data_IF_610925827679
#
_entry.id   IF_610925827679
#
_cell.length_a   1.000
_cell.length_b   1.000
_cell.length_c   1.000
_cell.angle_alpha   90.00
_cell.angle_beta   90.00
_cell.angle_gamma   90.00
#
_symmetry.space_group_name_H-M   'P 1'
#
loop_
_entity.id
_entity.type
_entity.pdbx_description
1 polymer ?
#
# COMPACT_ATOMS: atom_id res chain seq x y z
N UNK A 1 29.91 -8.45 2.44
CA UNK A 1 28.99 -9.65 3.20
C UNK A 1 28.63 -8.58 4.63
N UNK A 2 29.69 -7.79 4.98
CA UNK A 2 29.00 -6.62 6.56
C UNK A 2 27.50 -5.98 6.05
N UNK A 3 27.48 -5.38 4.93
CA UNK A 3 25.58 -5.01 4.56
C UNK A 3 24.78 -5.68 4.65
N UNK A 4 25.07 -6.84 4.11
CA UNK A 4 23.70 -7.81 4.39
C UNK A 4 22.92 -8.06 5.63
N UNK A 5 23.96 -8.37 6.59
CA UNK A 5 24.01 -8.40 7.99
C UNK A 5 22.81 -7.62 8.73
N UNK A 6 23.89 -5.88 8.71
CA UNK A 6 23.09 -4.96 8.55
C UNK A 6 21.88 -4.46 8.27
N UNK A 7 21.61 -4.72 7.27
CA UNK A 7 20.37 -4.66 6.27
C UNK A 7 19.19 -5.46 6.99
N UNK A 8 19.28 -6.57 6.95
CA UNK A 8 18.42 -8.05 7.62
C UNK A 8 17.90 -7.62 9.18
N UNK A 9 18.88 -6.88 9.62
CA UNK A 9 18.82 -6.94 11.09
C UNK A 9 18.26 -5.46 11.29
N UNK A 10 18.03 -4.47 10.51
CA UNK A 10 17.47 -3.53 10.34
C UNK A 10 15.78 -3.84 10.13
N UNK A 11 15.69 -4.33 9.33
CA UNK A 11 14.63 -5.01 8.77
C UNK A 11 13.71 -6.01 9.70
N UNK A 12 14.39 -7.36 10.26
CA UNK A 12 13.87 -7.68 11.17
C UNK A 12 13.56 -7.20 12.46
N UNK A 13 14.25 -5.74 13.09
CA UNK A 13 14.30 -4.91 14.04
C UNK A 13 12.74 -4.05 13.40
N UNK A 14 12.50 -3.84 12.17
CA UNK A 14 11.46 -2.91 11.94
C UNK A 14 9.97 -3.83 12.01
N UNK A 15 10.12 -4.89 11.41
CA UNK A 15 9.02 -6.17 11.39
C UNK A 15 8.86 -5.84 13.35
N UNK A 16 9.91 -6.19 14.31
CA UNK A 16 9.55 -6.68 16.00
C UNK A 16 8.84 -5.55 15.88
N UNK A 17 9.19 -4.18 15.93
CA UNK A 17 8.56 -2.87 16.11
C UNK A 17 6.82 -2.55 15.67
N UNK A 18 7.18 -3.12 14.61
CA UNK A 18 5.82 -2.57 13.81
C UNK A 18 4.79 -3.43 13.95
N UNK A 19 4.44 -4.67 13.92
CA UNK A 19 3.52 -5.73 14.44
C UNK A 19 2.87 -5.32 15.52
N UNK A 20 3.68 -5.09 16.92
CA UNK A 20 3.12 -5.54 18.08
C UNK A 20 2.58 -3.80 18.30
N UNK A 21 2.99 -2.58 17.34
CA UNK A 21 2.72 -1.03 17.56
C UNK A 21 1.12 -1.22 16.90
N UNK A 22 1.22 -1.94 15.61
CA UNK A 22 -0.04 -1.78 14.97
C UNK A 22 -1.12 -2.69 15.58
N UNK A 23 -0.83 -3.60 16.12
CA UNK A 23 -1.98 -4.37 16.71
C UNK A 23 -2.40 -3.57 17.91
N UNK A 24 -1.23 -2.60 19.00
CA UNK A 24 -2.09 -1.99 19.47
C UNK A 24 -2.78 -0.44 19.43
N UNK A 25 -2.81 0.10 18.12
CA UNK A 25 -3.52 0.65 17.52
C UNK A 25 -4.65 0.35 17.09
N UNK A 26 -5.02 -1.20 16.67
CA UNK A 26 -6.27 -1.66 16.29
C UNK A 26 -7.12 -1.67 17.98
N UNK A 27 -5.89 -2.45 18.69
CA UNK A 27 -6.77 -2.61 19.93
C UNK A 27 -6.90 -1.47 21.12
N UNK A 28 -6.26 -0.50 20.68
CA UNK A 28 -6.78 1.35 20.96
C UNK A 28 -8.16 1.56 20.86
N UNK A 29 -8.63 1.59 19.19
CA UNK A 29 -9.61 1.60 19.12
C UNK A 29 -10.82 1.02 19.06
N UNK A 30 -10.53 -0.53 19.08
CA UNK A 30 -11.84 -0.83 19.46
C UNK A 30 -12.21 -1.03 21.31
N UNK A 31 -11.24 -0.43 22.05
CA UNK A 31 -11.52 0.03 23.56
C UNK A 31 -12.50 1.21 23.48
N UNK A 32 -12.09 2.36 22.84
CA UNK A 32 -13.02 3.57 22.60
C UNK A 32 -13.59 3.66 21.89
N UNK A 33 -15.23 3.80 22.34
CA UNK A 33 -16.34 3.48 21.49
C UNK A 33 -16.77 5.12 20.94
N UNK A 34 -16.29 5.82 22.19
CA UNK A 34 -16.53 7.61 21.71
C UNK A 34 -15.88 7.99 20.76
N UNK A 35 -14.50 7.04 19.86
CA UNK A 35 -13.77 7.98 18.78
C UNK A 35 -14.26 6.90 17.87
N UNK A 36 -15.71 6.75 17.19
CA UNK A 36 -16.46 6.27 16.19
C UNK A 36 -16.76 6.61 15.05
N UNK A 37 -15.52 7.54 14.46
CA UNK A 37 -16.03 8.45 13.24
C UNK A 37 -15.53 7.63 11.68
N UNK A 38 -15.87 7.99 10.73
CA UNK A 38 -15.52 7.33 9.59
C UNK A 38 -13.67 7.57 9.66
N UNK A 39 -12.91 7.95 10.17
CA UNK A 39 -11.36 8.45 10.21
C UNK A 39 -11.33 6.71 10.39
N UNK A 40 -11.81 6.19 11.64
CA UNK A 40 -11.27 5.26 12.48
C UNK A 40 -11.62 4.06 11.57
N UNK A 41 -12.32 3.81 10.42
CA UNK A 41 -12.24 2.82 9.69
C UNK A 41 -11.09 2.88 9.11
N UNK A 42 -10.23 4.25 8.41
CA UNK A 42 -9.39 4.43 7.43
C UNK A 42 -8.01 4.05 8.78
N UNK A 43 -7.93 4.15 9.68
CA UNK A 43 -6.70 4.18 10.56
C UNK A 43 -6.70 2.92 10.98
N UNK A 44 -7.94 2.01 11.15
CA UNK A 44 -7.98 0.11 11.20
C UNK A 44 -7.17 0.23 10.59
N UNK A 45 -8.10 0.19 9.03
CA UNK A 45 -7.44 -0.31 7.36
C UNK A 45 -6.02 -0.20 7.77
N UNK A 46 -4.96 1.11 7.42
CA UNK A 46 -3.98 1.11 7.54
C UNK A 46 -3.48 0.37 8.50
N UNK A 47 -3.63 -0.04 10.02
CA UNK A 47 -3.04 -0.57 11.02
C UNK A 47 -2.93 -2.28 10.55
N UNK A 48 -4.19 -2.53 9.93
CA UNK A 48 -3.81 -4.35 8.90
C UNK A 48 -2.91 -4.07 7.84
N UNK A 49 -3.18 -2.95 6.85
CA UNK A 49 -1.62 -2.95 5.92
C UNK A 49 -0.48 -3.01 6.38
N UNK A 50 0.13 -2.29 7.51
CA UNK A 50 1.05 -2.41 8.01
C UNK A 50 1.42 -3.41 9.36
N UNK A 51 0.61 -4.12 9.59
CA UNK A 51 0.81 -5.09 10.21
C UNK A 51 1.08 -6.38 9.07
N UNK A 52 0.48 -6.33 7.62
CA UNK A 52 0.61 -7.07 6.99
C UNK A 52 2.24 -6.93 6.37
N UNK A 53 2.59 -5.64 6.72
CA UNK A 53 4.21 -5.31 5.66
C UNK A 53 4.81 -6.32 6.58
N UNK A 54 4.60 -6.30 8.27
CA UNK A 54 5.67 -6.51 9.42
C UNK A 54 5.51 -7.64 9.27
N UNK A 55 4.65 -8.53 8.57
CA UNK A 55 4.69 -10.06 8.72
C UNK A 55 4.82 -10.84 7.14
N UNK A 56 4.40 -10.06 6.10
CA UNK A 56 4.74 -10.59 4.75
C UNK A 56 5.34 -9.94 4.15
N UNK A 57 5.48 -8.64 4.31
CA UNK A 57 6.14 -7.98 3.21
C UNK A 57 7.96 -7.98 3.66
N UNK A 58 8.05 -7.55 4.91
CA UNK A 58 9.60 -7.34 5.31
C UNK A 58 10.19 -9.05 5.19
N UNK A 59 9.95 -9.91 5.59
CA UNK A 59 10.18 -11.39 5.49
C UNK A 59 10.10 -11.65 3.65
N UNK A 60 9.84 -10.97 2.40
CA UNK A 60 9.76 -11.38 1.23
C UNK A 60 10.89 -10.23 0.97
N UNK A 61 10.80 -9.21 1.47
CA UNK A 61 12.00 -8.01 0.91
C UNK A 61 13.31 -8.41 1.40
N UNK A 62 13.45 -9.29 2.50
CA UNK A 62 14.95 -10.00 2.74
C UNK A 62 14.71 -10.97 1.79
N UNK A 63 14.15 -11.71 1.15
CA UNK A 63 14.62 -13.23 0.54
C UNK A 63 15.05 -12.11 -1.06
N UNK A 64 13.87 -11.31 -1.30
CA UNK A 64 14.56 -10.70 -2.28
C UNK A 64 15.68 -10.15 -2.88
N UNK A 65 16.14 -9.85 -1.50
CA UNK A 65 17.59 -8.64 -1.67
C UNK A 65 18.64 -9.77 -1.37
N UNK A 66 18.24 -10.94 -0.73
CA UNK A 66 19.20 -12.01 -0.94
C UNK A 66 19.52 -12.85 -2.28
N UNK A 67 18.53 -12.36 -3.24
CA UNK A 67 18.37 -12.60 -4.76
C UNK A 67 18.73 -13.94 -5.17
N UNK A 68 18.05 -15.27 -4.38
CA UNK A 68 17.81 -16.37 -4.86
C UNK A 68 17.62 -16.61 -6.66
N UNK A 69 17.90 -17.89 -7.21
CA UNK A 69 17.67 -18.41 -8.35
C UNK A 69 16.92 -18.71 -8.27
N UNK A 70 15.73 -18.25 -8.95
CA UNK A 70 14.18 -18.82 -9.16
C UNK A 70 13.74 -18.70 -10.41
N UNK A 71 12.92 -19.33 -11.04
CA UNK A 71 12.15 -19.17 -11.74
C UNK A 71 11.58 -17.12 -12.12
N UNK A 72 11.78 -16.47 -13.40
CA UNK A 72 10.66 -15.47 -13.52
C UNK A 72 9.29 -15.14 -12.91
N UNK A 73 8.73 -15.99 -12.95
CA UNK A 73 7.33 -15.93 -12.66
C UNK A 73 7.30 -15.87 -11.08
N UNK A 74 8.21 -16.88 -10.39
CA UNK A 74 8.41 -17.04 -9.15
C UNK A 74 8.60 -15.36 -8.36
N UNK A 75 9.67 -15.25 -8.85
CA UNK A 75 9.90 -13.78 -8.49
C UNK A 75 9.09 -12.67 -8.40
N UNK A 76 8.25 -12.80 -9.55
CA UNK A 76 7.21 -11.65 -9.48
C UNK A 76 6.48 -12.36 -8.41
N UNK A 77 5.97 -13.50 -8.25
CA UNK A 77 5.20 -13.69 -7.15
C UNK A 77 5.31 -13.29 -5.83
N UNK A 78 6.43 -13.02 -5.42
CA UNK A 78 7.50 -12.87 -4.59
C UNK A 78 7.10 -10.91 -4.48
N UNK A 79 7.02 -10.18 -5.69
CA UNK A 79 7.21 -8.62 -5.68
C UNK A 79 6.22 -8.49 -5.30
N UNK A 80 5.11 -8.77 -6.44
CA UNK A 80 3.58 -8.97 -6.04
C UNK A 80 2.66 -8.31 -5.12
N UNK A 81 2.93 -8.69 -3.78
CA UNK A 81 2.25 -8.71 -2.51
C UNK A 81 3.20 -7.54 -1.88
N UNK A 82 4.51 -7.26 -1.87
CA UNK A 82 5.57 -5.90 -1.69
C UNK A 82 4.49 -5.03 -2.42
N UNK A 83 4.31 -4.64 -3.48
CA UNK A 83 3.89 -3.02 -4.55
C UNK A 83 2.34 -3.60 -3.87
N UNK A 84 1.64 -4.35 -3.34
CA UNK A 84 0.16 -3.97 -3.06
C UNK A 84 0.20 -3.73 -2.13
N UNK A 85 0.94 -4.28 -0.76
CA UNK A 85 0.91 -3.83 0.20
C UNK A 85 1.06 -2.06 0.74
N UNK A 86 2.43 -1.87 0.23
CA UNK A 86 3.17 -0.80 0.28
C UNK A 86 1.87 0.01 -0.66
N UNK A 87 1.54 0.46 -1.94
CA UNK A 87 -0.03 1.33 -2.67
C UNK A 87 -0.99 1.14 -1.43
N UNK A 88 -1.20 0.14 -0.74
CA UNK A 88 -2.53 -0.11 0.21
C UNK A 88 -2.38 1.26 1.69
N UNK A 89 -0.96 1.09 1.79
CA UNK A 89 -0.75 2.07 2.81
C UNK A 89 -0.68 3.53 2.30
N UNK A 90 -0.10 3.38 0.96
CA UNK A 90 -0.11 5.06 0.62
C UNK A 90 -1.46 5.33 -0.14
N UNK A 91 -2.21 4.85 -0.33
CA UNK A 91 -3.85 5.33 -0.64
C UNK A 91 -4.60 5.10 1.01
N UNK A 92 -4.35 4.31 1.94
CA UNK A 92 -4.97 4.41 3.22
C UNK A 92 -4.51 6.06 3.59
N UNK A 93 -3.29 6.25 3.94
CA UNK A 93 -2.83 7.82 4.25
C UNK A 93 -3.34 8.73 3.79
N UNK A 94 -3.35 8.69 1.91
CA UNK A 94 -4.12 9.83 1.74
C UNK A 94 -5.72 9.74 1.43
N UNK A 95 -6.20 8.59 2.18
CA UNK A 95 -7.60 9.13 1.91
C UNK A 95 -7.95 9.37 3.70
N UNK A 96 -6.75 9.12 4.45
CA UNK A 96 -6.59 9.95 6.09
C UNK A 96 -6.96 11.62 5.72
N UNK A 97 -5.76 11.58 4.92
CA UNK A 97 -5.30 12.92 4.53
C UNK A 97 -6.74 14.02 3.82
N UNK A 98 -7.45 13.24 2.91
CA UNK A 98 -8.75 13.45 2.40
C UNK A 98 -9.47 13.93 2.91
N UNK A 99 -10.08 12.54 4.67
CA UNK A 99 -10.86 12.93 4.81
C UNK A 99 -10.90 14.41 6.20
N UNK A 100 -9.35 14.14 7.03
CA UNK A 100 -8.87 15.62 7.96
C UNK A 100 -8.91 16.42 6.87
N UNK A 101 -9.08 16.76 5.67
CA UNK A 101 -8.96 18.15 4.68
C UNK A 101 -10.76 18.69 4.68
N UNK A 102 -11.53 17.53 4.24
CA UNK A 102 -12.95 17.65 4.09
C UNK A 102 -13.59 18.31 5.77
N UNK A 103 -12.99 17.56 6.66
CA UNK A 103 -13.33 17.84 7.91
C UNK A 103 -13.03 19.22 8.14
N UNK A 104 -11.88 19.88 7.99
CA UNK A 104 -11.70 21.32 8.16
C UNK A 104 -12.28 21.92 7.26
N UNK A 105 -12.30 22.08 5.72
CA UNK A 105 -13.12 22.83 5.05
C UNK A 105 -14.38 22.61 4.67
N UNK A 106 -14.95 21.85 5.15
CA UNK A 106 -16.34 21.68 5.40
C UNK A 106 -16.77 21.23 6.28
N UNK A 107 -17.33 21.90 7.42
CA UNK A 107 -17.59 21.00 8.25
C UNK A 107 -19.31 21.26 8.82
N UNK A 108 -19.72 21.54 8.60
CA UNK A 108 -21.48 21.63 8.61
C UNK A 108 -22.02 20.36 7.56
N UNK A 109 -21.46 20.35 6.14
CA UNK A 109 -21.80 19.19 5.38
C UNK A 109 -20.67 17.62 5.55
N UNK A 110 -19.64 18.37 6.01
CA UNK A 110 -18.79 16.90 6.74
C UNK A 110 -19.55 15.50 6.98
N UNK A 111 -21.11 15.71 7.75
CA UNK A 111 -21.29 14.74 8.51
C UNK A 111 -22.52 13.82 7.62
N UNK A 112 -23.13 14.66 6.48
CA UNK A 112 -23.61 13.99 5.22
C UNK A 112 -22.24 13.78 4.50
N UNK A 113 -21.43 14.44 4.21
CA UNK A 113 -20.56 13.34 3.27
C UNK A 113 -19.68 12.19 3.61
N UNK A 114 -19.40 12.15 4.92
CA UNK A 114 -18.21 10.92 5.13
C UNK A 114 -18.98 10.44 6.21
N UNK A 115 -19.81 9.09 5.53
CA UNK A 115 -20.35 7.76 6.56
C UNK A 115 -19.56 7.07 6.80
N UNK A 116 -19.88 5.95 7.85
CA UNK A 116 -19.01 4.72 8.04
C UNK A 116 -19.19 3.88 6.50
N UNK A 117 -20.55 3.75 5.75
CA UNK A 117 -20.76 2.73 5.08
C UNK A 117 -19.97 3.64 3.80
N UNK A 118 -19.80 4.76 3.65
CA UNK A 118 -19.09 5.91 2.59
C UNK A 118 -17.61 5.10 2.92
N UNK A 119 -16.87 5.25 4.24
CA UNK A 119 -15.55 4.94 4.12
C UNK A 119 -14.83 3.54 4.31
N UNK A 120 -15.97 2.71 4.71
CA UNK A 120 -15.98 1.20 3.86
C UNK A 120 -15.45 1.22 2.66
N UNK A 121 -16.68 1.49 2.19
CA UNK A 121 -16.31 1.39 0.68
C UNK A 121 -14.97 2.03 -0.09
N UNK A 122 -14.52 2.97 0.78
CA UNK A 122 -13.41 3.79 0.25
C UNK A 122 -12.68 2.97 0.36
N UNK A 123 -11.93 2.57 1.74
CA UNK A 123 -10.97 1.26 1.92
C UNK A 123 -11.28 -0.05 1.10
N UNK A 124 -12.54 -0.67 0.78
CA UNK A 124 -12.81 -1.61 -0.35
C UNK A 124 -11.63 -1.30 -1.50
N UNK A 125 -12.29 -0.10 -2.34
CA UNK A 125 -11.44 0.65 -3.42
C UNK A 125 -10.53 0.74 -3.17
N UNK A 126 -9.80 1.29 -2.32
CA UNK A 126 -8.14 1.17 -2.28
C UNK A 126 -7.32 0.02 -2.20
N UNK A 127 -8.17 -0.79 -1.63
CA UNK A 127 -7.56 -2.34 -1.85
C UNK A 127 -7.45 -2.93 -2.92
N UNK A 128 -8.64 -2.90 -4.02
CA UNK A 128 -8.83 -2.80 -4.60
C UNK A 128 -7.65 -2.27 -6.13
N UNK A 129 -7.92 -1.29 -5.90
CA UNK A 129 -6.90 0.00 -6.78
C UNK A 129 -5.59 -1.24 -6.32
N UNK A 130 -5.26 -0.66 -5.21
CA UNK A 130 -3.61 -1.22 -4.75
C UNK A 130 -3.45 -3.24 -5.63
N UNK A 131 -4.50 -3.92 -5.28
CA UNK A 131 -4.38 -5.08 -6.12
C UNK A 131 -4.20 -5.47 -7.40
N UNK A 132 -5.06 -4.51 -8.20
CA UNK A 132 -4.92 -4.23 -9.44
C UNK A 132 -3.81 -3.61 -10.27
N UNK A 133 -2.94 -2.79 -9.25
CA UNK A 133 -2.00 -2.15 -9.69
C UNK A 133 -0.70 -2.88 -9.39
N UNK A 134 -0.54 -3.42 -8.22
CA UNK A 134 0.42 -4.32 -7.91
C UNK A 134 0.51 -5.86 -8.39
N UNK A 135 -0.44 -6.34 -9.09
CA UNK A 135 -0.61 -7.28 -10.04
C UNK A 135 -0.28 -7.11 -11.68
N UNK A 136 -0.10 -5.95 -11.99
CA UNK A 136 -0.03 -6.02 -13.35
C UNK A 136 1.38 -6.19 -13.52
N UNK A 137 2.71 -6.17 -13.11
CA UNK A 137 3.61 -6.89 -13.55
C UNK A 137 3.22 -8.74 -13.80
N UNK A 138 2.36 -9.25 -13.64
CA UNK A 138 2.24 -10.63 -14.10
C UNK A 138 1.02 -10.66 -15.23
N UNK A 139 0.94 -9.39 -15.36
CA UNK A 139 -0.61 -9.46 -16.34
C UNK A 139 0.56 -9.15 -17.62
N UNK A 140 1.87 -9.01 -17.71
CA UNK A 140 3.00 -8.53 -19.12
C UNK A 140 3.56 -7.46 -18.75
N UNK A 141 3.14 -5.96 -17.72
CA UNK A 141 4.06 -5.22 -17.99
C UNK A 141 5.49 -5.30 -17.00
N UNK A 142 6.13 -6.45 -17.96
CA UNK A 142 7.75 -6.85 -16.73
C UNK A 142 8.55 -6.96 -17.67
N UNK A 143 9.55 -7.14 -17.61
CA UNK A 143 10.95 -7.19 -18.47
C UNK A 143 11.13 -8.39 -18.69
N UNK A 144 10.16 -9.22 -18.87
CA UNK A 144 10.25 -11.16 -19.42
C UNK A 144 10.64 -10.41 -20.92
N UNK A 145 10.20 -9.70 -21.69
CA UNK A 145 10.47 -9.76 -23.63
C UNK A 145 11.97 -9.00 -23.42
N UNK A 146 12.72 -8.46 -22.76
CA UNK A 146 13.53 -7.68 -22.78
C UNK A 146 15.06 -8.18 -22.22
N UNK A 147 15.07 -9.19 -21.93
CA UNK A 147 15.85 -10.35 -21.39
C UNK A 147 15.92 -11.73 -21.44
N UNK A 148 16.51 -12.29 -21.95
CA UNK A 148 16.51 -13.64 -21.69
C UNK A 148 16.73 -14.34 -20.14
N UNK A 149 15.82 -14.59 -19.66
CA UNK A 149 15.67 -15.03 -18.45
C UNK A 149 15.79 -16.36 -18.80
N UNK A 150 16.73 -17.04 -17.59
CA UNK A 150 16.82 -17.95 -17.35
C UNK A 150 16.29 -18.60 -16.26
N UNK A 151 16.62 -19.90 -15.59
CA UNK A 151 16.40 -20.30 -14.28
C UNK A 151 17.74 -19.88 -13.23
N UNK A 152 18.54 -19.63 -13.40
CA UNK A 152 19.97 -19.54 -13.39
C UNK A 152 19.59 -18.17 -12.84
N UNK A 153 18.63 -17.06 -13.47
CA UNK A 153 18.68 -15.57 -12.72
C UNK A 153 18.31 -15.23 -11.38
N UNK A 154 19.19 -14.22 -10.76
CA UNK A 154 18.85 -13.76 -9.43
C UNK A 154 17.82 -13.11 -9.64
N UNK A 155 16.80 -13.55 -8.77
CA UNK A 155 15.42 -12.23 -8.49
C UNK A 155 15.87 -11.33 -7.97
N UNK A 156 15.55 -10.30 -8.65
CA UNK A 156 15.76 -8.98 -8.00
C UNK A 156 14.99 -8.28 -8.22
N UNK A 157 13.99 -7.18 -7.49
CA UNK A 157 13.56 -6.21 -7.91
C UNK A 157 13.23 -5.33 -9.07
N UNK A 158 14.58 -4.90 -9.26
CA UNK A 158 15.13 -4.08 -10.47
C UNK A 158 14.75 -4.76 -11.79
N UNK A 159 15.17 -6.11 -11.51
CA UNK A 159 15.37 -6.89 -12.96
C UNK A 159 14.02 -7.05 -13.57
N UNK A 160 13.08 -7.13 -12.43
CA UNK A 160 11.80 -7.83 -12.94
C UNK A 160 11.15 -6.63 -13.44
N UNK A 161 10.76 -5.34 -12.95
CA UNK A 161 10.43 -4.58 -12.92
C UNK A 161 10.58 -3.46 -13.79
N UNK A 162 9.88 -2.72 -14.75
CA UNK A 162 10.31 -1.24 -15.21
C UNK A 162 10.50 0.03 -14.81
N UNK A 163 11.47 0.77 -15.54
CA UNK A 163 11.08 1.81 -14.38
C UNK A 163 10.00 2.64 -15.35
N UNK A 164 9.26 2.44 -15.82
CA UNK A 164 7.99 2.82 -16.47
C UNK A 164 6.87 2.49 -15.61
N UNK A 165 6.55 1.28 -15.79
CA UNK A 165 5.90 0.61 -14.25
C UNK A 165 6.33 1.70 -12.71
N UNK A 166 7.27 1.91 -12.44
CA UNK A 166 7.53 2.45 -11.08
C UNK A 166 7.13 3.98 -11.05
N UNK A 167 7.41 4.70 -12.21
CA UNK A 167 6.79 6.01 -12.36
C UNK A 167 4.87 5.66 -12.74
N UNK A 168 4.32 4.83 -13.26
CA UNK A 168 3.25 4.68 -13.34
C UNK A 168 2.48 4.33 -11.93
N UNK A 169 3.69 3.27 -10.64
CA UNK A 169 2.90 3.16 -9.99
C UNK A 169 3.34 4.33 -8.78
N UNK A 170 3.93 4.98 -8.70
CA UNK A 170 4.43 6.44 -7.69
C UNK A 170 3.41 7.31 -8.29
N UNK A 171 3.24 7.70 -9.65
CA UNK A 171 2.19 8.83 -10.39
C UNK A 171 0.92 8.18 -10.09
N UNK A 172 -0.01 7.52 -10.48
CA UNK A 172 -1.31 6.97 -10.08
C UNK A 172 -1.71 6.53 -8.69
N UNK A 173 -0.50 6.26 -7.72
CA UNK A 173 -0.94 6.57 -6.57
C UNK A 173 -1.25 7.40 -5.91
N UNK A 174 -0.36 8.45 -6.20
CA UNK A 174 -0.97 10.17 -5.95
C UNK A 174 -1.77 10.96 -6.57
N UNK A 175 -2.14 9.79 -7.77
CA UNK A 175 -3.29 11.68 -8.16
C UNK A 175 -4.37 10.56 -8.60
N UNK A 176 -4.43 9.59 -8.83
CA UNK A 176 -6.21 8.58 -8.99
C UNK A 176 -7.18 8.80 -8.03
N UNK A 177 -6.80 10.18 -6.84
CA UNK A 177 -8.03 10.25 -5.85
C UNK A 177 -8.20 12.47 -6.58
N UNK A 178 -7.21 12.75 -7.54
CA UNK A 178 -8.00 14.15 -8.20
C UNK A 178 -8.82 13.80 -8.91
N UNK A 179 -9.17 12.50 -9.55
CA UNK A 179 -10.13 12.39 -10.51
C UNK A 179 -11.61 12.18 -9.63
N UNK A 180 -11.57 11.62 -8.56
CA UNK A 180 -12.89 11.20 -8.10
C UNK A 180 -13.73 12.14 -7.44
N UNK A 181 -13.61 13.39 -7.49
CA UNK A 181 -14.96 14.54 -7.71
C UNK A 181 -14.64 15.69 -6.61
N UNK A 182 -13.54 16.42 -6.36
CA UNK A 182 -13.76 17.90 -6.14
C UNK A 182 -13.70 18.59 -7.10
N UNK A 183 -14.30 19.07 -7.45
CA UNK A 183 -14.74 20.33 -8.57
C UNK A 183 -16.54 20.73 -7.78
N UNK A 184 -16.05 21.65 -7.12
CA UNK A 184 -17.11 22.31 -6.66
C UNK A 184 -18.04 22.97 -8.04
N UNK A 185 -18.95 22.15 -7.71
CA UNK A 185 -20.47 22.56 -8.83
C UNK A 185 -20.55 23.87 -8.42
N UNK A 186 -19.93 24.95 -9.48
CA UNK A 186 -19.99 26.36 -10.01
C UNK A 186 -21.41 26.77 -9.34
N UNK A 187 -22.00 27.54 -8.23
CA UNK A 187 -23.23 28.02 -7.90
C UNK A 187 -23.24 29.47 -8.72
N UNK A 188 -24.09 29.22 -9.61
CA UNK A 188 -24.47 29.89 -10.55
C UNK A 188 -25.37 31.06 -9.84
N UNK A 189 -25.37 32.32 -9.41
CA UNK A 189 -26.40 33.38 -9.47
C UNK A 189 -26.81 34.01 -10.49
#
# INVERSE_FOLDING_TARGET
MQNNAVYIFIEVLIALISIPGNILVIWAVKVNKSLRDATFYFIVSLAVADAAVGTLAIPLAIVIYIGPKICFYSCLILICPLLILTESSILALLAIAVDRYLRVKIPIRYKNVMTPKRAGVAIGCCWLISFLVGMTPLFGWNRLREKNYTFNNSCQFERVITMEYMVYFNFFGSYGLQWLGLQPSNYTG
#
